data_IF_033121548725
#
_entry.id   IF_033121548725
#
_cell.length_a   1.000
_cell.length_b   1.000
_cell.length_c   1.000
_cell.angle_alpha   90.00
_cell.angle_beta   90.00
_cell.angle_gamma   90.00
#
_symmetry.space_group_name_H-M   'P 1'
#
loop_
_entity.id
_entity.type
_entity.pdbx_description
1 polymer ?
#
# COMPACT_ATOMS: atom_id res chain seq x y z
N UNK A 1 -34.62 27.66 -5.86
CA UNK A 1 -33.16 28.07 -5.72
C UNK A 1 -33.19 29.70 -5.51
N UNK A 2 -33.57 30.73 -6.13
CA UNK A 2 -33.48 31.96 -6.23
C UNK A 2 -34.03 31.99 -4.70
N UNK A 3 -35.47 31.56 -3.87
CA UNK A 3 -35.64 32.00 -3.29
C UNK A 3 -35.33 31.41 -1.62
N UNK A 4 -34.66 30.39 -1.92
CA UNK A 4 -34.16 29.34 -0.74
C UNK A 4 -33.06 29.39 -0.32
N UNK A 5 -32.14 30.00 -1.56
CA UNK A 5 -30.81 29.89 -1.43
C UNK A 5 -30.03 28.63 -1.92
N UNK A 6 -28.77 28.17 -1.54
CA UNK A 6 -27.67 26.98 -1.29
C UNK A 6 -26.34 27.73 -0.86
N UNK A 7 -26.32 26.83 0.40
CA UNK A 7 -25.37 27.59 1.22
C UNK A 7 -23.78 26.42 0.81
N UNK A 8 -23.94 25.41 -0.31
CA UNK A 8 -22.65 24.96 -0.88
C UNK A 8 -22.23 25.79 -1.19
N UNK A 9 -22.72 26.53 -2.51
CA UNK A 9 -22.57 27.60 -3.71
C UNK A 9 -22.48 28.76 -3.24
N UNK A 10 -22.55 28.90 -1.73
CA UNK A 10 -22.80 30.18 -1.25
C UNK A 10 -23.88 31.20 -1.90
N UNK A 11 -24.55 30.66 -2.17
CA UNK A 11 -26.19 31.87 -3.13
C UNK A 11 -26.85 32.15 -2.00
N UNK A 12 -27.04 33.23 -1.60
CA UNK A 12 -28.03 33.85 -0.37
C UNK A 12 -29.63 33.30 -1.26
N UNK A 13 -30.57 33.15 -0.11
CA UNK A 13 -31.88 33.03 -0.09
C UNK A 13 -32.88 33.89 0.66
N UNK A 14 -33.53 33.79 0.25
CA UNK A 14 -34.48 34.67 1.60
C UNK A 14 -34.33 34.12 2.75
N UNK A 15 -33.85 35.10 4.11
CA UNK A 15 -34.20 34.45 5.75
C UNK A 15 -34.97 33.50 5.36
N UNK A 16 -35.62 32.28 6.42
CA UNK A 16 -37.20 32.45 6.80
C UNK A 16 -37.80 32.06 5.63
N UNK A 17 -37.50 32.15 4.64
CA UNK A 17 -38.14 30.94 3.43
C UNK A 17 -37.40 30.13 3.09
N UNK A 18 -38.25 28.56 3.92
CA UNK A 18 -37.59 27.21 3.25
C UNK A 18 -38.32 26.63 1.69
N UNK A 19 -37.95 25.40 1.44
CA UNK A 19 -38.49 24.73 0.45
C UNK A 19 -39.93 24.98 0.42
N UNK A 20 -40.46 24.15 1.60
CA UNK A 20 -41.88 23.85 1.26
C UNK A 20 -42.95 25.35 0.66
N UNK A 21 -42.03 26.61 1.78
CA UNK A 21 -42.61 27.83 1.48
C UNK A 21 -42.47 28.29 0.28
N UNK A 22 -41.21 28.51 -0.76
CA UNK A 22 -41.03 28.22 -1.81
C UNK A 22 -41.66 27.96 -2.87
N UNK A 23 -42.16 26.62 -2.74
CA UNK A 23 -43.17 26.03 -3.91
C UNK A 23 -44.60 26.59 -3.74
N UNK A 24 -45.14 26.63 -2.23
CA UNK A 24 -46.51 27.23 -2.27
C UNK A 24 -46.76 28.51 -3.16
N UNK A 25 -45.49 29.02 -2.91
CA UNK A 25 -45.77 30.93 -3.69
C UNK A 25 -45.32 30.64 -5.00
N UNK A 26 -44.21 29.62 -5.66
CA UNK A 26 -44.09 29.57 -7.31
C UNK A 26 -45.43 28.89 -7.54
N UNK A 27 -46.17 28.06 -6.82
CA UNK A 27 -47.43 27.73 -7.44
C UNK A 27 -48.85 28.25 -7.44
N UNK A 28 -48.44 29.77 -6.26
CA UNK A 28 -49.02 30.92 -6.21
C UNK A 28 -49.01 31.41 -7.98
N UNK A 29 -47.59 32.22 -7.67
CA UNK A 29 -47.35 33.38 -8.94
C UNK A 29 -46.82 33.09 -9.99
N UNK A 30 -46.04 31.71 -10.01
CA UNK A 30 -45.66 31.22 -11.33
C UNK A 30 -44.44 31.22 -11.48
N UNK A 31 -43.73 32.52 -11.40
CA UNK A 31 -42.18 33.00 -11.46
C UNK A 31 -41.67 33.87 -10.43
N UNK A 32 -40.66 34.06 -10.27
CA UNK A 32 -39.66 34.08 -9.17
C UNK A 32 -40.30 36.22 -9.17
N UNK A 33 -40.15 36.67 -10.86
CA UNK A 33 -40.62 38.44 -10.91
C UNK A 33 -41.73 38.38 -10.52
N UNK A 34 -42.66 37.52 -10.88
CA UNK A 34 -44.34 37.56 -10.55
C UNK A 34 -44.46 37.72 -8.60
N UNK A 35 -43.73 36.89 -7.84
CA UNK A 35 -43.56 36.80 -6.63
C UNK A 35 -43.42 38.26 -6.32
N UNK A 36 -42.37 38.93 -6.73
CA UNK A 36 -41.72 40.10 -5.67
C UNK A 36 -41.89 40.90 -6.40
N UNK A 37 -43.06 40.89 -7.87
CA UNK A 37 -44.12 42.36 -7.98
C UNK A 37 -45.63 42.75 -7.77
N UNK A 38 -45.84 41.11 -7.16
CA UNK A 38 -47.15 40.69 -6.39
C UNK A 38 -46.98 40.51 -4.84
N UNK A 39 -46.12 40.57 -4.17
CA UNK A 39 -46.34 40.60 -2.89
C UNK A 39 -47.27 40.61 -2.57
N UNK A 40 -47.61 42.05 -2.27
CA UNK A 40 -48.52 42.74 -1.22
C UNK A 40 -49.90 41.63 -1.60
N UNK A 41 -50.14 40.62 -2.71
CA UNK A 41 -51.07 40.07 -2.32
C UNK A 41 -51.01 38.46 -1.81
N UNK A 42 -49.80 38.08 -1.35
CA UNK A 42 -49.61 37.00 -0.10
C UNK A 42 -50.32 37.09 1.08
N UNK A 43 -50.98 36.02 0.95
CA UNK A 43 -52.03 35.61 2.14
C UNK A 43 -51.30 36.00 3.87
N UNK A 44 -49.78 35.66 3.44
CA UNK A 44 -49.13 35.37 4.67
C UNK A 44 -48.80 36.82 5.02
N UNK A 45 -48.90 38.10 6.29
CA UNK A 45 -47.88 38.75 6.08
C UNK A 45 -46.88 39.09 6.67
N UNK A 46 -46.64 37.59 7.41
CA UNK A 46 -44.90 38.01 7.80
C UNK A 46 -43.77 37.51 6.20
N UNK A 47 -44.60 36.60 5.25
CA UNK A 47 -44.03 36.11 4.36
C UNK A 47 -43.82 37.38 3.20
N UNK A 48 -44.93 38.36 3.53
CA UNK A 48 -44.69 39.61 2.42
C UNK A 48 -43.50 40.74 2.79
N UNK A 49 -43.57 40.44 4.28
CA UNK A 49 -42.63 41.61 5.21
C UNK A 49 -40.85 40.96 4.39
N UNK A 50 -40.71 39.71 4.80
CA UNK A 50 -39.36 38.83 4.09
C UNK A 50 -39.48 39.06 3.06
N UNK A 51 -40.11 39.46 1.52
CA UNK A 51 -39.92 39.13 0.55
C UNK A 51 -39.50 40.77 0.59
N UNK A 52 -40.73 42.11 0.88
CA UNK A 52 -40.28 42.88 0.40
C UNK A 52 -38.76 43.38 1.28
N UNK A 53 -38.48 43.26 2.72
CA UNK A 53 -36.97 43.41 3.34
C UNK A 53 -35.99 42.56 2.15
N UNK A 54 -36.30 41.23 1.85
CA UNK A 54 -34.88 40.73 1.04
C UNK A 54 -34.76 40.94 -0.59
N UNK A 55 -35.85 41.28 -1.35
CA UNK A 55 -35.94 41.60 -2.50
C UNK A 55 -34.87 41.43 -3.30
N UNK A 56 -33.74 42.27 -2.86
CA UNK A 56 -32.45 42.35 -3.28
C UNK A 56 -32.06 41.29 -3.38
N UNK A 57 -32.04 40.26 -2.19
CA UNK A 57 -31.16 38.71 -2.51
C UNK A 57 -31.57 38.09 -3.17
N UNK A 58 -33.23 37.62 -3.43
CA UNK A 58 -33.51 37.26 -3.94
C UNK A 58 -33.66 37.19 -5.84
N UNK A 59 -33.01 38.78 -6.49
CA UNK A 59 -33.04 39.28 -7.71
C UNK A 59 -31.35 38.97 -7.91
N UNK A 60 -30.68 38.98 -7.18
CA UNK A 60 -29.09 38.61 -7.10
C UNK A 60 -29.34 36.95 -7.49
N UNK A 61 -29.67 36.35 -6.18
CA UNK A 61 -29.76 34.59 -6.36
C UNK A 61 -30.24 34.20 -7.58
N UNK A 62 -31.27 35.45 -8.03
CA UNK A 62 -31.49 34.64 -10.11
C UNK A 62 -30.54 34.98 -10.53
N UNK A 63 -30.11 35.84 -10.40
CA UNK A 63 -29.10 36.26 -11.75
C UNK A 63 -27.79 35.51 -11.29
N UNK A 64 -27.59 35.20 -10.52
CA UNK A 64 -26.09 33.82 -10.38
C UNK A 64 -26.46 32.47 -10.70
N UNK A 65 -27.98 32.30 -9.70
CA UNK A 65 -28.58 30.63 -10.93
C UNK A 65 -28.65 30.90 -12.47
N UNK A 66 -28.92 31.99 -12.87
CA UNK A 66 -29.89 31.96 -14.26
C UNK A 66 -28.68 31.79 -14.96
N UNK A 67 -28.71 30.80 -16.16
CA UNK A 67 -28.13 30.89 -17.12
C UNK A 67 -28.41 31.50 -18.26
N UNK A 68 -27.38 31.84 -18.45
CA UNK A 68 -26.90 32.59 -19.78
C UNK A 68 -26.85 31.94 -21.22
N UNK A 69 -28.04 32.22 -21.50
CA UNK A 69 -28.44 31.65 -23.11
C UNK A 69 -27.92 32.28 -24.75
N UNK A 70 -27.42 32.89 -23.95
CA UNK A 70 -27.14 34.42 -25.77
C UNK A 70 -25.77 34.23 -25.38
N UNK A 71 -24.66 33.08 -25.30
CA UNK A 71 -23.38 33.16 -25.29
C UNK A 71 -22.94 33.04 -26.75
N UNK A 72 -22.15 34.17 -27.18
CA UNK A 72 -21.58 34.02 -28.32
C UNK A 72 -20.03 33.13 -28.45
N UNK A 73 -20.84 31.94 -28.28
CA UNK A 73 -19.39 30.73 -28.34
C UNK A 73 -19.23 30.12 -30.65
N UNK A 74 -17.69 30.61 -30.41
CA UNK A 74 -17.18 30.11 -31.76
C UNK A 74 -17.49 28.86 -31.94
N UNK A 75 -18.52 28.05 -31.73
CA UNK A 75 -18.65 26.61 -31.70
C UNK A 75 -19.93 26.27 -32.33
N UNK A 76 -19.96 25.58 -33.04
CA UNK A 76 -21.14 25.07 -33.96
C UNK A 76 -21.39 23.35 -33.09
N UNK A 77 -22.20 22.66 -32.74
CA UNK A 77 -22.79 21.57 -32.35
C UNK A 77 -21.91 20.19 -33.53
N UNK A 78 -21.49 20.46 -34.75
CA UNK A 78 -20.98 19.60 -35.31
C UNK A 78 -19.43 19.70 -34.48
N UNK A 79 -18.73 21.13 -34.14
CA UNK A 79 -17.59 20.97 -33.80
C UNK A 79 -17.26 20.26 -32.65
N UNK A 80 -18.34 19.92 -31.62
CA UNK A 80 -18.92 19.15 -30.42
C UNK A 80 -18.82 17.81 -30.68
N UNK A 81 -18.99 17.30 -31.52
CA UNK A 81 -18.80 16.12 -32.38
C UNK A 81 -18.11 15.05 -31.63
N UNK A 82 -17.92 14.24 -30.81
CA UNK A 82 -16.95 13.16 -30.26
C UNK A 82 -16.15 12.66 -30.83
N UNK A 83 -14.94 12.73 -31.59
CA UNK A 83 -13.87 12.08 -31.83
C UNK A 83 -13.11 11.24 -30.93
N UNK A 84 -12.52 9.68 -31.36
CA UNK A 84 -11.40 9.15 -30.57
C UNK A 84 -10.13 10.28 -30.14
N UNK A 85 -9.59 10.36 -28.58
CA UNK A 85 -8.76 11.39 -28.58
C UNK A 85 -7.55 10.86 -29.32
N UNK A 86 -6.40 11.16 -29.25
CA UNK A 86 -4.91 10.96 -29.93
C UNK A 86 -4.15 10.54 -29.18
N UNK A 87 -3.69 9.20 -29.28
CA UNK A 87 -3.30 8.14 -28.61
C UNK A 87 -2.39 8.21 -28.03
N UNK A 88 -1.11 9.45 -28.67
CA UNK A 88 0.07 9.72 -28.86
C UNK A 88 -0.15 11.07 -27.61
N UNK A 89 -0.70 11.67 -27.53
CA UNK A 89 -0.92 12.52 -26.62
C UNK A 89 -1.65 12.32 -25.27
N UNK A 90 -2.35 11.20 -25.20
CA UNK A 90 -3.29 10.51 -24.36
C UNK A 90 -1.83 9.81 -23.60
N UNK A 91 -1.03 8.88 -24.43
CA UNK A 91 0.12 8.69 -23.72
C UNK A 91 1.35 9.36 -22.83
N UNK A 92 1.66 10.30 -23.72
CA UNK A 92 2.34 11.78 -23.11
C UNK A 92 2.10 12.04 -21.50
N UNK A 93 0.45 12.11 -21.93
CA UNK A 93 -0.32 12.68 -20.41
C UNK A 93 -0.10 11.15 -19.08
N UNK A 94 -0.50 10.27 -19.72
CA UNK A 94 -0.41 9.02 -18.51
C UNK A 94 0.97 9.26 -18.31
N UNK A 95 2.16 9.31 -18.89
CA UNK A 95 3.56 9.02 -18.54
C UNK A 95 3.87 10.08 -17.97
N UNK A 96 3.44 11.15 -18.10
CA UNK A 96 3.85 12.91 -17.37
C UNK A 96 3.64 12.39 -15.57
N UNK A 97 2.38 11.99 -15.42
CA UNK A 97 1.80 11.77 -14.40
C UNK A 97 1.58 10.49 -13.55
N UNK A 98 1.91 9.70 -14.32
CA UNK A 98 2.11 7.92 -13.67
C UNK A 98 1.42 7.43 -13.80
N UNK A 99 -0.09 7.35 -14.60
CA UNK A 99 -1.13 6.90 -14.31
C UNK A 99 -1.66 5.68 -14.82
N UNK A 100 -0.58 4.41 -14.62
CA UNK A 100 -0.26 3.15 -15.43
C UNK A 100 -1.83 2.60 -15.40
N UNK A 101 -2.22 2.52 -14.35
CA UNK A 101 -3.23 1.79 -14.44
C UNK A 101 -5.11 2.70 -15.55
N UNK A 102 -4.63 3.42 -15.27
CA UNK A 102 -5.74 4.09 -16.60
C UNK A 102 -5.29 3.34 -18.18
N UNK A 103 -4.27 2.97 -18.36
CA UNK A 103 -3.85 2.90 -19.73
C UNK A 103 -5.01 1.44 -20.27
N UNK A 104 -5.29 0.70 -19.39
CA UNK A 104 -5.86 -0.52 -19.69
C UNK A 104 -7.89 -0.15 -19.73
N UNK A 105 -7.96 0.79 -18.94
CA UNK A 105 -8.87 1.48 -19.13
C UNK A 105 -9.33 2.54 -20.38
N UNK A 106 -8.49 2.84 -20.86
CA UNK A 106 -8.05 3.75 -21.43
C UNK A 106 -8.26 3.16 -23.29
N UNK A 107 -7.22 1.94 -23.00
CA UNK A 107 -7.27 1.21 -24.55
C UNK A 107 -9.03 0.99 -24.66
N UNK A 108 -9.30 -0.10 -23.39
CA UNK A 108 -10.63 -0.69 -23.45
C UNK A 108 -11.82 0.24 -24.00
N UNK A 109 -11.72 1.94 -23.20
CA UNK A 109 -12.91 3.05 -23.45
C UNK A 109 -12.81 3.37 -24.62
N UNK A 110 -11.65 3.79 -25.62
CA UNK A 110 -11.42 4.26 -26.94
C UNK A 110 -11.43 3.48 -27.59
N UNK A 111 -10.78 1.94 -27.82
CA UNK A 111 -10.85 1.00 -29.03
C UNK A 111 -9.26 1.16 -29.61
N UNK A 112 -8.13 2.27 -28.40
CA UNK A 112 -6.85 2.58 -28.81
C UNK A 112 -6.43 1.38 -28.90
N UNK A 113 -5.35 0.93 -29.70
CA UNK A 113 -4.23 0.54 -29.27
C UNK A 113 -3.23 0.78 -28.89
N UNK A 114 -3.09 1.14 -27.50
CA UNK A 114 -2.71 2.12 -26.30
C UNK A 114 -1.24 1.10 -26.17
N UNK A 115 -1.16 -0.40 -26.54
CA UNK A 115 -0.38 -1.05 -26.05
C UNK A 115 1.19 -1.19 -26.95
N UNK A 116 0.96 -1.14 -27.91
CA UNK A 116 2.02 -0.90 -29.03
C UNK A 116 2.86 0.29 -29.32
N UNK A 117 2.44 1.21 -28.43
CA UNK A 117 2.96 2.32 -28.26
C UNK A 117 3.51 3.00 -26.80
N UNK A 118 3.33 2.16 -25.81
CA UNK A 118 4.46 2.05 -25.19
C UNK A 118 6.22 1.99 -25.60
N UNK A 119 6.35 3.42 -25.55
CA UNK A 119 8.04 3.19 -26.31
C UNK A 119 8.58 2.59 -26.09
N UNK A 120 9.04 1.76 -26.85
CA UNK A 120 10.68 1.23 -26.74
C UNK A 120 11.28 2.50 -27.04
N UNK A 121 11.22 2.90 -25.45
CA UNK A 121 13.11 3.85 -24.87
C UNK A 121 13.89 2.45 -24.98
N UNK A 122 14.77 2.51 -25.98
CA UNK A 122 15.83 1.29 -26.26
C UNK A 122 15.78 0.82 -24.39
N UNK A 123 14.81 -0.46 -24.63
CA UNK A 123 15.66 -1.37 -24.37
C UNK A 123 17.43 -1.57 -24.35
N UNK A 124 17.32 -1.26 -22.99
CA UNK A 124 18.79 -1.82 -22.55
C UNK A 124 18.69 -3.01 -22.97
N UNK A 125 19.02 -3.69 -23.91
CA UNK A 125 18.71 -4.75 -23.56
C UNK A 125 19.32 -5.99 -22.10
N UNK A 126 18.75 -6.42 -21.42
CA UNK A 126 19.50 -6.89 -20.07
C UNK A 126 19.41 -8.17 -20.89
N UNK A 127 20.87 -8.20 -21.87
CA UNK A 127 21.26 -8.72 -22.94
C UNK A 127 21.71 -10.01 -21.55
N UNK A 128 21.45 -11.60 -21.17
CA UNK A 128 21.84 -12.53 -20.59
C UNK A 128 22.07 -11.68 -19.17
N UNK A 129 21.05 -12.02 -18.44
CA UNK A 129 22.10 -12.14 -16.76
C UNK A 129 22.67 -13.78 -16.85
N UNK A 130 23.54 -13.73 -16.34
CA UNK A 130 24.30 -14.57 -15.89
C UNK A 130 24.33 -15.09 -14.61
N UNK A 131 23.31 -16.08 -14.06
CA UNK A 131 23.79 -17.04 -13.47
C UNK A 131 24.65 -18.22 -12.82
N UNK A 132 25.66 -17.49 -11.87
CA UNK A 132 26.94 -18.30 -12.00
C UNK A 132 27.25 -18.32 -10.29
N UNK A 133 26.93 -20.31 -9.55
CA UNK A 133 27.40 -20.75 -8.93
C UNK A 133 28.48 -20.43 -8.29
N UNK A 134 28.66 -20.30 -7.01
CA UNK A 134 29.79 -20.12 -6.69
C UNK A 134 30.35 -21.76 -5.94
N UNK A 135 31.10 -22.04 -6.51
CA UNK A 135 32.09 -24.12 -6.57
C UNK A 135 32.47 -23.79 -5.81
N UNK A 136 33.87 -22.23 -6.05
CA UNK A 136 35.16 -22.28 -5.81
C UNK A 136 35.23 -21.29 -5.04
N UNK A 137 36.63 -20.88 -4.35
CA UNK A 137 36.96 -19.68 -3.65
C UNK A 137 37.77 -18.87 -4.64
N UNK A 138 38.15 -19.34 -5.92
CA UNK A 138 38.18 -18.54 -6.76
C UNK A 138 37.04 -17.49 -7.54
N UNK A 139 35.83 -17.85 -7.66
CA UNK A 139 34.83 -17.13 -7.90
C UNK A 139 34.44 -16.41 -6.93
N UNK A 140 34.57 -16.72 -5.86
CA UNK A 140 34.76 -15.88 -4.71
C UNK A 140 35.17 -14.53 -4.09
N UNK A 141 36.57 -14.65 -4.47
CA UNK A 141 37.36 -13.85 -4.23
C UNK A 141 37.13 -12.52 -5.25
N UNK A 142 36.63 -13.43 -6.85
CA UNK A 142 36.48 -12.45 -7.90
C UNK A 142 35.19 -11.48 -7.06
N UNK A 143 34.41 -11.95 -6.66
CA UNK A 143 33.13 -11.04 -5.89
C UNK A 143 33.42 -10.33 -5.00
N UNK A 144 34.67 -10.60 -4.43
CA UNK A 144 35.22 -10.00 -3.05
C UNK A 144 35.98 -9.03 -3.85
N UNK A 145 37.03 -9.14 -4.54
CA UNK A 145 37.65 -7.97 -5.30
C UNK A 145 36.79 -6.63 -6.29
N UNK A 146 35.89 -6.95 -6.73
CA UNK A 146 34.66 -6.84 -7.52
C UNK A 146 33.88 -6.28 -6.67
N UNK A 147 33.64 -5.96 -5.08
CA UNK A 147 32.74 -5.64 -4.32
C UNK A 147 33.22 -4.62 -3.67
N UNK A 148 35.01 -4.73 -3.17
CA UNK A 148 35.88 -3.58 -3.00
C UNK A 148 36.05 -2.63 -4.08
N UNK A 149 36.21 -2.90 -5.42
CA UNK A 149 36.32 -1.58 -6.29
C UNK A 149 35.31 -0.92 -6.74
N UNK A 150 34.01 -1.92 -6.44
CA UNK A 150 32.70 -1.13 -6.75
C UNK A 150 32.15 -0.22 -5.44
N UNK A 151 32.58 -0.80 -4.32
CA UNK A 151 32.09 -0.30 -3.06
C UNK A 151 30.93 -0.75 -2.21
N UNK A 152 30.20 -1.90 -3.13
CA UNK A 152 28.96 -2.75 -2.95
C UNK A 152 28.53 -3.27 -3.07
N UNK A 153 27.96 -4.53 -2.45
CA UNK A 153 27.51 -5.82 -2.67
C UNK A 153 25.72 -6.04 -2.54
N UNK A 154 25.04 -6.15 -3.44
CA UNK A 154 23.35 -6.55 -3.44
C UNK A 154 23.09 -8.14 -2.46
N UNK A 155 22.68 -8.44 -1.42
CA UNK A 155 22.36 -9.47 -0.94
C UNK A 155 21.08 -9.64 -0.61
N UNK A 156 20.78 -11.10 -1.39
CA UNK A 156 19.02 -11.34 -0.98
C UNK A 156 19.20 -13.20 -0.37
N UNK A 157 18.84 -13.20 0.60
CA UNK A 157 18.91 -14.74 1.22
C UNK A 157 17.26 -15.12 0.51
N UNK A 158 16.81 -16.57 0.21
CA UNK A 158 16.20 -17.78 -0.25
C UNK A 158 15.52 -18.35 1.09
N UNK A 159 14.76 -18.55 1.58
CA UNK A 159 14.22 -19.15 2.48
C UNK A 159 12.93 -20.09 2.41
N UNK A 160 12.61 -21.31 1.94
CA UNK A 160 11.64 -22.04 2.44
C UNK A 160 10.94 -22.79 3.41
N UNK A 161 10.16 -22.41 4.04
CA UNK A 161 9.35 -22.33 5.01
C UNK A 161 10.35 -21.98 6.35
N UNK A 162 11.28 -22.65 7.12
CA UNK A 162 12.39 -22.34 8.16
C UNK A 162 13.79 -22.87 7.44
N UNK A 163 13.70 -23.13 6.36
CA UNK A 163 15.48 -23.36 5.79
C UNK A 163 15.76 -22.70 4.56
N UNK A 164 16.69 -22.37 4.78
CA UNK A 164 17.51 -21.36 3.99
C UNK A 164 18.16 -22.24 2.51
N UNK A 165 17.53 -22.21 1.45
CA UNK A 165 17.48 -22.69 0.45
C UNK A 165 19.36 -21.62 -0.33
N UNK A 166 19.14 -20.40 -0.58
CA UNK A 166 20.24 -20.05 -1.43
C UNK A 166 20.66 -18.81 -0.12
N UNK A 167 22.02 -18.55 -0.60
CA UNK A 167 22.30 -16.96 -0.44
C UNK A 167 22.96 -16.25 -2.03
N UNK A 168 22.25 -14.97 -2.31
CA UNK A 168 22.66 -14.61 -4.04
C UNK A 168 23.50 -13.58 -3.81
N UNK A 169 24.18 -13.08 -4.62
CA UNK A 169 24.84 -11.75 -4.61
C UNK A 169 24.76 -11.33 -5.63
N UNK A 170 24.58 -9.68 -5.82
CA UNK A 170 25.16 -9.25 -7.00
C UNK A 170 25.66 -7.95 -6.71
N UNK A 171 25.94 -7.64 -8.00
CA UNK A 171 27.13 -5.85 -7.94
C UNK A 171 26.21 -5.22 -9.19
N UNK A 172 25.94 -5.70 -10.00
CA UNK A 172 25.39 -5.23 -11.76
C UNK A 172 24.24 -5.63 -11.94
N UNK A 173 23.37 -5.33 -13.09
CA UNK A 173 22.29 -5.62 -13.83
C UNK A 173 22.78 -6.83 -14.65
N UNK A 174 24.10 -7.71 -14.77
CA UNK A 174 24.64 -8.63 -15.86
C UNK A 174 24.57 -9.79 -15.28
N UNK A 175 25.16 -9.59 -13.94
CA UNK A 175 25.47 -10.71 -13.03
C UNK A 175 25.01 -11.02 -11.84
N UNK A 176 24.51 -12.43 -11.58
CA UNK A 176 23.98 -12.80 -10.36
C UNK A 176 25.01 -14.50 -9.79
N UNK A 177 25.42 -14.07 -8.91
CA UNK A 177 26.37 -14.95 -7.87
C UNK A 177 25.57 -15.63 -6.69
N UNK A 178 25.52 -17.00 -6.74
CA UNK A 178 24.54 -18.16 -5.91
C UNK A 178 25.29 -18.97 -5.10
N UNK A 179 25.18 -19.21 -4.18
CA UNK A 179 25.82 -20.18 -3.52
C UNK A 179 24.09 -21.57 -2.35
N UNK A 180 24.46 -22.86 -3.16
CA UNK A 180 23.04 -23.47 -2.64
C UNK A 180 23.35 -23.66 -1.09
N UNK A 181 22.64 -23.68 -0.38
CA UNK A 181 22.61 -23.97 1.01
C UNK A 181 21.87 -25.66 1.54
N UNK A 182 20.82 -26.01 0.36
CA UNK A 182 20.23 -27.25 0.63
C UNK A 182 21.01 -28.60 0.90
N UNK A 183 22.06 -28.53 0.01
CA UNK A 183 23.42 -29.64 -0.21
C UNK A 183 23.76 -29.94 1.02
N UNK A 184 23.70 -28.95 1.98
CA UNK A 184 24.82 -28.45 2.97
C UNK A 184 23.42 -29.12 4.17
N UNK A 185 22.49 -28.49 5.02
CA UNK A 185 21.07 -29.00 5.32
C UNK A 185 20.94 -30.58 5.31
N UNK A 186 20.69 -31.19 4.43
CA UNK A 186 20.62 -32.13 4.21
C UNK A 186 21.39 -33.10 4.33
N UNK A 187 23.52 -32.69 4.71
CA UNK A 187 24.23 -33.38 4.93
C UNK A 187 24.41 -33.47 6.15
N UNK A 188 24.56 -32.55 6.81
CA UNK A 188 24.60 -32.21 8.47
C UNK A 188 24.13 -32.68 9.17
N UNK A 189 22.72 -33.65 9.03
CA UNK A 189 22.22 -34.33 9.65
C UNK A 189 22.77 -35.77 10.26
N UNK A 190 23.48 -36.13 8.88
CA UNK A 190 23.92 -37.73 9.28
C UNK A 190 25.26 -38.07 9.28
N UNK A 191 26.05 -36.98 9.73
CA UNK A 191 27.43 -37.20 10.25
C UNK A 191 28.50 -36.17 11.32
N UNK A 192 28.29 -36.11 12.19
CA UNK A 192 29.10 -35.40 13.64
C UNK A 192 30.74 -34.92 12.89
N UNK A 193 30.66 -34.35 11.78
CA UNK A 193 31.96 -33.89 11.38
C UNK A 193 31.69 -32.33 10.85
N UNK A 194 31.94 -31.64 12.17
CA UNK A 194 31.81 -30.12 11.93
C UNK A 194 33.13 -29.84 10.76
N UNK A 195 32.78 -30.00 10.06
CA UNK A 195 33.82 -29.37 8.48
C UNK A 195 33.04 -28.04 8.35
N UNK A 196 33.50 -26.88 8.39
CA UNK A 196 32.91 -25.36 8.18
C UNK A 196 32.76 -25.53 6.85
N UNK A 197 32.35 -25.50 6.00
CA UNK A 197 31.86 -24.93 4.27
C UNK A 197 33.06 -24.32 4.10
N UNK A 198 33.86 -24.87 3.36
CA UNK A 198 35.39 -23.71 3.15
C UNK A 198 34.50 -22.08 2.42
N UNK A 199 33.42 -21.96 1.71
CA UNK A 199 32.80 -20.68 1.32
C UNK A 199 32.66 -19.84 2.72
N UNK A 200 32.33 -20.21 4.02
CA UNK A 200 31.75 -19.95 5.34
C UNK A 200 32.31 -18.19 6.11
N UNK A 201 33.68 -18.99 6.06
CA UNK A 201 34.59 -17.90 6.67
C UNK A 201 34.72 -16.54 5.21
N UNK A 202 34.55 -16.87 3.90
CA UNK A 202 35.05 -15.78 2.93
C UNK A 202 33.54 -15.40 3.03
N UNK A 203 32.60 -15.68 3.11
CA UNK A 203 31.09 -14.86 3.33
C UNK A 203 31.30 -14.17 4.48
N UNK A 204 31.75 -14.46 5.80
CA UNK A 204 31.56 -13.83 7.14
C UNK A 204 32.69 -12.98 6.54
N UNK A 205 33.90 -12.71 6.63
CA UNK A 205 35.12 -11.83 5.86
C UNK A 205 34.03 -10.87 5.27
N UNK A 206 33.67 -10.92 4.22
CA UNK A 206 32.65 -10.42 2.63
C UNK A 206 31.57 -9.43 3.45
N UNK A 207 30.99 -10.17 4.51
CA UNK A 207 29.65 -9.29 5.36
C UNK A 207 29.45 -8.20 6.37
N UNK A 208 31.48 -9.05 7.04
CA UNK A 208 31.77 -7.99 7.81
C UNK A 208 32.72 -6.65 7.49
N UNK A 209 32.80 -6.41 6.30
CA UNK A 209 33.69 -5.77 5.53
C UNK A 209 33.15 -4.13 5.72
N UNK A 210 33.14 -3.61 6.32
CA UNK A 210 33.03 -1.83 6.35
C UNK A 210 33.40 -0.86 5.31
N UNK A 211 34.37 -1.36 4.77
CA UNK A 211 34.48 -0.92 3.39
C UNK A 211 33.52 -0.90 2.35
N UNK A 212 32.79 -2.12 2.32
CA UNK A 212 31.54 -1.98 1.14
C UNK A 212 30.35 -2.21 2.00
N UNK A 213 29.24 -1.26 1.30
CA UNK A 213 27.76 -1.09 1.74
C UNK A 213 27.30 -2.65 1.17
N UNK A 214 26.64 -3.31 1.67
CA UNK A 214 25.63 -4.60 1.58
C UNK A 214 24.41 -3.50 1.69
N UNK A 215 23.63 -4.30 0.61
CA UNK A 215 21.82 -3.78 0.34
C UNK A 215 21.43 -5.14 0.43
N UNK A 216 20.65 -5.50 1.15
CA UNK A 216 19.84 -6.71 1.60
C UNK A 216 18.24 -6.02 0.95
N UNK A 217 17.29 -7.16 0.96
CA UNK A 217 15.85 -6.70 1.55
C UNK A 217 15.05 -6.67 2.75
N UNK A 218 15.64 -7.50 3.64
CA UNK A 218 15.44 -7.59 5.32
C UNK A 218 16.59 -7.90 5.76
N UNK A 219 17.01 -7.17 6.85
CA UNK A 219 18.18 -6.68 7.49
C UNK A 219 18.02 -7.69 8.62
N UNK A 220 17.24 -7.61 9.29
CA UNK A 220 16.46 -9.09 10.36
C UNK A 220 16.96 -10.20 9.85
N UNK A 221 16.19 -10.90 9.05
CA UNK A 221 16.75 -11.76 8.12
C UNK A 221 18.00 -12.29 8.31
N UNK A 222 18.63 -11.51 7.79
CA UNK A 222 20.04 -11.47 7.43
C UNK A 222 20.86 -11.62 8.82
N UNK A 223 20.53 -10.60 9.34
CA UNK A 223 21.46 -10.69 11.38
C UNK A 223 20.85 -12.19 11.28
N UNK A 224 19.82 -12.70 11.56
CA UNK A 224 19.16 -14.09 12.24
C UNK A 224 20.02 -15.46 11.18
N UNK A 225 20.28 -14.77 10.11
CA UNK A 225 21.17 -15.97 9.29
C UNK A 225 22.37 -16.26 9.40
N UNK A 226 22.89 -15.19 10.21
CA UNK A 226 24.22 -14.87 10.32
C UNK A 226 24.91 -15.45 11.96
N UNK A 227 23.84 -15.18 12.51
CA UNK A 227 23.33 -15.80 14.30
C UNK A 227 23.52 -17.05 14.17
N UNK A 228 22.16 -17.42 13.40
CA UNK A 228 21.69 -19.17 13.42
C UNK A 228 22.58 -19.82 12.85
N UNK A 229 23.21 -19.81 11.01
CA UNK A 229 23.58 -20.46 10.43
C UNK A 229 25.25 -20.39 10.45
N UNK A 230 25.61 -19.23 10.26
CA UNK A 230 27.00 -19.10 10.74
C UNK A 230 27.44 -19.09 11.65
N UNK A 231 26.76 -18.73 12.63
CA UNK A 231 27.44 -18.60 14.06
C UNK A 231 28.34 -17.77 14.11
N UNK A 232 27.79 -16.33 13.81
CA UNK A 232 28.45 -15.19 13.62
C UNK A 232 27.74 -14.16 14.02
N UNK A 233 28.29 -13.30 14.57
CA UNK A 233 27.12 -11.99 15.09
C UNK A 233 28.28 -10.14 14.02
N UNK A 234 27.08 -9.99 13.35
CA UNK A 234 27.25 -8.33 12.66
C UNK A 234 26.76 -7.43 13.63
N UNK A 235 27.16 -6.35 13.92
CA UNK A 235 27.04 -5.26 14.61
C UNK A 235 26.37 -4.19 13.13
N UNK A 236 26.24 -3.08 13.87
CA UNK A 236 25.86 -1.85 12.93
C UNK A 236 26.67 -1.19 12.39
N UNK A 237 28.08 -1.35 12.83
CA UNK A 237 29.62 -0.99 11.85
C UNK A 237 29.31 -1.27 10.68
N UNK A 238 29.01 -2.76 10.33
CA UNK A 238 29.04 -3.35 8.83
C UNK A 238 28.09 -2.84 7.37
N UNK A 239 27.82 -1.66 7.93
CA UNK A 239 27.37 -0.51 6.71
C UNK A 239 26.38 -1.59 5.95
N UNK A 240 25.33 -2.32 6.36
CA UNK A 240 24.10 -2.89 5.91
C UNK A 240 22.90 -1.58 5.84
N UNK A 241 22.41 -1.62 4.36
CA UNK A 241 21.07 -1.33 4.22
C UNK A 241 19.93 -1.65 3.89
N UNK A 242 18.41 -1.76 4.27
CA UNK A 242 17.35 -2.59 4.41
C UNK A 242 16.77 -1.82 3.68
N UNK A 243 16.25 -2.41 2.09
CA UNK A 243 15.42 -2.17 1.36
C UNK A 243 13.95 -1.86 1.72
N UNK A 244 13.48 -2.48 2.36
CA UNK A 244 11.72 -3.01 3.28
C UNK A 244 11.54 -2.19 4.20
N UNK A 245 12.70 -1.49 4.76
CA UNK A 245 12.57 -0.59 5.80
C UNK A 245 12.68 0.58 5.47
N UNK A 246 13.45 0.86 4.04
CA UNK A 246 13.67 2.17 3.41
C UNK A 246 11.75 2.30 3.15
N UNK A 247 11.46 1.34 2.16
CA UNK A 247 10.34 1.69 1.98
C UNK A 247 9.09 1.72 2.60
N UNK A 248 9.08 0.97 3.69
CA UNK A 248 8.03 0.95 5.29
C UNK A 248 8.00 2.54 5.72
N UNK A 249 9.16 3.28 5.47
CA UNK A 249 9.08 4.67 6.07
C UNK A 249 8.60 5.85 5.27
N UNK A 250 8.76 5.37 3.67
CA UNK A 250 8.32 6.03 2.80
C UNK A 250 6.71 5.62 2.56
N UNK A 251 6.08 4.45 3.03
CA UNK A 251 4.78 4.31 2.88
C UNK A 251 3.84 4.76 4.11
N UNK A 252 4.53 5.55 5.37
CA UNK A 252 4.23 5.52 6.30
C UNK A 252 3.36 4.57 7.27
N UNK A 253 4.60 3.18 6.94
CA UNK A 253 3.87 2.43 7.61
C UNK A 253 2.69 1.18 7.27
N UNK A 254 1.64 1.49 6.08
CA UNK A 254 0.46 1.53 5.80
C UNK A 254 0.31 0.46 4.76
N UNK A 255 1.58 0.10 3.89
CA UNK A 255 1.62 -1.26 3.26
C UNK A 255 3.02 -1.88 3.28
N UNK A 256 3.10 -3.12 3.70
CA UNK A 256 3.91 -4.03 3.52
C UNK A 256 3.69 -4.28 2.27
N UNK A 257 4.88 -4.30 1.30
CA UNK A 257 5.07 -4.76 -0.18
C UNK A 257 5.80 -5.77 -0.46
N UNK A 258 5.73 -7.13 -1.10
CA UNK A 258 6.56 -7.84 -1.69
C UNK A 258 7.64 -7.08 -2.43
N UNK A 259 8.66 -7.76 -2.41
CA UNK A 259 10.20 -7.45 -2.72
C UNK A 259 10.22 -7.06 -4.51
N UNK A 260 9.53 -7.65 -5.33
CA UNK A 260 9.06 -7.57 -6.32
C UNK A 260 8.23 -6.19 -6.67
N UNK A 261 7.16 -6.10 -6.02
CA UNK A 261 6.73 -4.84 -5.89
C UNK A 261 7.16 -3.66 -5.82
N UNK A 262 7.65 -3.92 -4.79
CA UNK A 262 8.87 -2.74 -4.39
C UNK A 262 9.86 -2.42 -5.87
N UNK A 263 11.15 -3.44 -6.16
CA UNK A 263 11.62 -3.14 -7.18
C UNK A 263 10.75 -2.84 -8.13
N UNK A 264 9.79 -2.62 -8.77
CA UNK A 264 9.01 -2.22 -9.72
C UNK A 264 8.36 -1.06 -9.57
N UNK A 265 8.09 -0.41 -8.51
CA UNK A 265 7.76 0.77 -8.06
C UNK A 265 9.00 1.62 -7.92
N UNK A 266 9.97 1.05 -7.83
CA UNK A 266 11.05 2.11 -7.86
C UNK A 266 12.52 2.05 -9.09
N UNK A 267 11.63 1.27 -10.29
CA UNK A 267 12.41 0.86 -11.24
C UNK A 267 11.81 0.30 -12.14
N UNK A 268 11.46 1.29 -13.03
CA UNK A 268 10.30 1.64 -14.53
C UNK A 268 10.73 0.65 -15.57
N UNK A 269 11.74 -0.20 -15.63
CA UNK A 269 12.49 -0.94 -16.87
C UNK A 269 12.08 -2.52 -15.86
N UNK A 270 12.19 -2.59 -14.47
CA UNK A 270 11.71 -3.93 -13.90
C UNK A 270 10.50 -4.69 -14.49
N UNK A 271 10.70 -5.86 -14.95
CA UNK A 271 9.57 -6.83 -14.99
C UNK A 271 9.32 -8.17 -14.53
N UNK A 272 8.31 -8.99 -14.21
CA UNK A 272 8.22 -10.15 -13.62
C UNK A 272 8.94 -11.36 -14.37
N UNK A 273 9.13 -10.99 -15.36
CA UNK A 273 10.36 -11.79 -15.90
C UNK A 273 11.76 -11.78 -15.27
N UNK A 274 11.96 -10.82 -14.62
CA UNK A 274 13.45 -10.95 -13.90
C UNK A 274 13.03 -10.92 -12.74
N UNK A 275 11.71 -11.94 -11.95
CA UNK A 275 11.88 -12.12 -10.87
C UNK A 275 13.09 -13.43 -10.07
N UNK A 276 13.71 -14.13 -10.72
CA UNK A 276 14.61 -15.23 -10.65
C UNK A 276 15.68 -13.90 -10.14
N UNK A 277 16.06 -12.45 -10.84
CA UNK A 277 17.06 -11.69 -10.53
C UNK A 277 16.79 -10.69 -10.23
N UNK A 278 15.82 -10.53 -9.15
CA UNK A 278 15.87 -9.17 -8.09
C UNK A 278 16.88 -9.04 -7.51
N UNK A 279 18.18 -9.88 -6.73
CA UNK A 279 18.91 -9.72 -6.70
C UNK A 279 19.91 -8.09 -7.16
N UNK A 280 19.92 -8.76 -8.27
CA UNK A 280 20.53 -7.84 -9.49
C UNK A 280 19.74 -5.77 -9.31
N UNK A 281 19.07 -5.94 -8.68
CA UNK A 281 18.21 -4.59 -8.87
C UNK A 281 17.96 -3.89 -7.50
N UNK A 282 18.50 -4.75 -6.73
CA UNK A 282 18.85 -4.17 -5.38
C UNK A 282 19.50 -3.15 -5.20
N UNK A 283 20.60 -2.66 -5.78
CA UNK A 283 21.25 -1.20 -6.15
C UNK A 283 20.52 -0.26 -6.53
N UNK A 284 19.96 -0.59 -7.78
CA UNK A 284 19.32 0.62 -8.29
C UNK A 284 18.18 0.67 -7.64
N UNK A 285 17.40 0.16 -7.09
CA UNK A 285 16.07 0.44 -6.16
C UNK A 285 17.05 1.19 -4.93
N UNK A 286 17.98 0.76 -4.08
CA UNK A 286 18.63 1.40 -2.99
C UNK A 286 18.79 3.19 -3.48
N UNK A 287 19.33 3.08 -4.75
CA UNK A 287 19.56 4.32 -5.01
C UNK A 287 18.38 5.32 -5.13
N UNK A 288 17.47 5.00 -5.66
CA UNK A 288 15.86 5.68 -5.90
C UNK A 288 15.32 5.56 -4.40
N UNK A 289 15.49 4.65 -3.71
CA UNK A 289 14.65 5.20 -2.64
C UNK A 289 15.55 5.84 -2.17
N UNK A 290 16.66 6.29 -1.79
CA UNK A 290 17.37 7.18 -0.81
C UNK A 290 17.07 8.46 -1.70
N UNK A 291 17.13 8.28 -2.91
CA UNK A 291 16.74 9.95 -3.25
C UNK A 291 15.55 10.40 -2.80
N UNK A 292 14.33 9.78 -2.86
CA UNK A 292 13.12 9.53 -1.92
C UNK A 292 12.93 10.14 -0.50
N UNK A 293 13.92 9.21 0.21
CA UNK A 293 13.84 9.39 1.33
C UNK A 293 14.76 10.55 1.56
N UNK A 294 15.63 11.38 1.22
CA UNK A 294 16.08 12.59 0.88
C UNK A 294 15.10 13.46 1.01
N UNK A 295 14.80 13.57 -0.26
CA UNK A 295 13.26 14.57 -0.67
C UNK A 295 12.12 14.93 0.09
N UNK A 296 12.05 13.73 1.06
CA UNK A 296 11.07 13.71 2.10
C UNK A 296 11.42 13.49 3.70
N UNK A 297 13.10 13.93 3.69
CA UNK A 297 13.69 14.51 4.82
C UNK A 297 13.39 12.91 5.77
N UNK A 298 13.23 12.32 5.67
CA UNK A 298 13.06 10.50 5.71
C UNK A 298 14.35 9.81 6.49
N UNK A 299 15.49 10.62 5.91
CA UNK A 299 17.07 9.61 6.34
C UNK A 299 17.06 9.79 7.65
N UNK A 300 16.89 10.86 8.95
CA UNK A 300 17.63 10.88 9.85
C UNK A 300 16.23 9.84 10.71
N UNK A 301 15.33 9.43 10.27
CA UNK A 301 14.32 8.32 10.53
C UNK A 301 14.66 6.67 10.47
N UNK A 302 15.28 6.70 9.09
CA UNK A 302 15.99 5.70 8.64
C UNK A 302 17.46 5.41 9.38
N UNK A 303 18.23 6.19 9.93
CA UNK A 303 19.46 5.64 10.29
C UNK A 303 19.80 5.81 11.50
N UNK A 304 18.42 6.74 12.28
CA UNK A 304 18.83 6.82 13.38
C UNK A 304 17.84 6.16 14.48
N UNK A 305 16.37 5.56 14.07
CA UNK A 305 15.50 5.08 14.68
C UNK A 305 15.51 3.85 14.04
N UNK A 306 14.79 3.54 12.90
CA UNK A 306 14.56 2.08 12.42
C UNK A 306 15.77 1.02 11.90
N UNK A 307 16.64 1.68 11.46
CA UNK A 307 18.27 0.45 11.37
C UNK A 307 18.69 0.24 12.03
N UNK A 308 18.79 0.77 13.53
CA UNK A 308 19.55 0.42 15.04
C UNK A 308 18.26 0.02 15.32
N UNK A 309 17.30 0.13 15.68
CA UNK A 309 16.53 -0.62 16.30
C UNK A 309 16.05 -2.46 15.65
N UNK A 310 16.59 -2.63 14.55
CA UNK A 310 16.51 -3.52 13.56
C UNK A 310 17.38 -4.71 14.62
N UNK A 311 18.81 -4.16 14.63
CA UNK A 311 19.58 -5.19 15.59
C UNK A 311 19.64 -5.24 17.46
N UNK A 312 18.24 -4.54 18.16
CA UNK A 312 17.84 -4.84 19.35
C UNK A 312 16.74 -5.72 19.05
N UNK A 313 16.16 -5.47 18.02
CA UNK A 313 14.49 -6.55 17.59
C UNK A 313 15.26 -8.02 17.69
N UNK A 314 16.24 -8.03 16.60
CA UNK A 314 17.00 -9.33 16.77
C UNK A 314 17.26 -9.81 17.80
N UNK A 315 18.16 -9.23 18.74
CA UNK A 315 18.71 -9.51 20.20
C UNK A 315 17.46 -10.00 21.08
N UNK A 316 16.52 -9.64 21.29
CA UNK A 316 15.11 -9.87 21.73
C UNK A 316 14.67 -11.17 21.31
N UNK A 317 14.39 -11.33 19.93
CA UNK A 317 13.91 -12.45 19.49
C UNK A 317 14.79 -14.02 19.58
N UNK A 318 16.18 -13.56 19.84
CA UNK A 318 17.42 -14.42 19.79
C UNK A 318 16.98 -15.31 21.40
N UNK A 319 17.00 -13.99 22.38
CA UNK A 319 16.77 -13.89 24.02
C UNK A 319 14.95 -14.90 24.10
N UNK A 320 14.36 -14.34 23.38
CA UNK A 320 12.99 -15.04 24.00
C UNK A 320 12.34 -14.29 24.85
N UNK A 321 11.51 -14.93 25.87
CA UNK A 321 10.85 -15.45 27.02
C UNK A 321 10.75 -16.45 27.86
N UNK A 322 11.19 -16.73 28.82
CA UNK A 322 10.87 -17.61 29.82
C UNK A 322 9.29 -17.64 30.21
N UNK A 323 8.47 -19.10 30.17
CA UNK A 323 7.62 -19.09 30.38
C UNK A 323 6.89 -20.39 30.97
N UNK A 324 6.15 -19.92 32.49
CA UNK A 324 5.90 -21.27 33.28
C UNK A 324 4.38 -22.15 32.57
N UNK A 325 5.14 -23.19 32.32
CA UNK A 325 4.32 -23.75 31.40
C UNK A 325 3.17 -24.54 32.82
N UNK A 326 3.59 -24.92 33.81
CA UNK A 326 2.48 -25.56 34.15
C UNK A 326 1.44 -24.46 34.49
N UNK A 327 1.80 -23.17 34.91
CA UNK A 327 0.77 -22.33 35.30
C UNK A 327 -0.27 -21.55 33.71
N UNK A 328 0.43 -22.23 32.43
CA UNK A 328 -0.28 -21.83 31.56
C UNK A 328 -1.29 -23.31 31.29
N UNK A 329 -1.07 -24.04 31.63
CA UNK A 329 -1.83 -25.69 31.75
C UNK A 329 -2.97 -25.68 33.06
N UNK A 330 -2.39 -24.77 34.33
CA UNK A 330 -3.54 -24.29 34.78
C UNK A 330 -4.94 -23.32 34.54
N UNK A 331 -4.28 -22.24 33.97
CA UNK A 331 -4.98 -21.11 33.23
C UNK A 331 -5.87 -21.90 32.28
N UNK A 332 -5.51 -22.37 31.26
CA UNK A 332 -6.29 -23.40 30.46
C UNK A 332 -7.44 -24.51 30.80
N UNK A 333 -6.78 -25.28 31.76
CA UNK A 333 -8.17 -26.20 32.53
C UNK A 333 -9.18 -24.98 33.18
N UNK A 334 -8.65 -24.18 33.95
CA UNK A 334 -9.71 -22.89 34.64
C UNK A 334 -10.37 -22.62 33.37
N UNK A 335 -9.95 -22.19 32.19
CA UNK A 335 -10.58 -21.44 30.97
C UNK A 335 -11.80 -22.65 30.10
N UNK A 336 -11.49 -23.63 30.45
CA UNK A 336 -12.21 -24.08 29.47
C UNK A 336 -13.16 -24.61 30.71
N UNK A 337 -13.24 -24.33 31.78
CA UNK A 337 -14.25 -24.90 32.67
C UNK A 337 -15.76 -24.11 32.75
N UNK A 338 -15.00 -22.58 32.76
CA UNK A 338 -15.53 -21.84 32.28
C UNK A 338 -16.32 -21.09 31.36
N UNK A 339 -15.79 -21.99 29.91
CA UNK A 339 -16.31 -21.81 29.08
C UNK A 339 -17.33 -22.81 28.94
N UNK A 340 -17.41 -24.41 29.42
CA UNK A 340 -18.60 -25.17 29.45
C UNK A 340 -19.61 -24.98 30.81
N UNK A 341 -19.40 -23.82 31.54
CA UNK A 341 -20.25 -23.17 32.08
C UNK A 341 -21.28 -22.49 31.75
N UNK A 342 -20.11 -21.39 30.93
CA UNK A 342 -20.74 -20.25 30.23
C UNK A 342 -22.27 -20.73 28.83
N UNK A 343 -21.59 -21.97 28.44
CA UNK A 343 -21.80 -22.97 27.11
C UNK A 343 -23.39 -23.66 27.88
N UNK A 344 -23.62 -24.09 28.79
CA UNK A 344 -24.65 -24.36 29.93
C UNK A 344 -25.71 -23.67 29.94
N UNK A 345 -25.27 -22.26 30.86
CA UNK A 345 -26.27 -21.07 30.97
C UNK A 345 -26.59 -20.70 29.47
N UNK A 346 -25.99 -20.68 28.57
CA UNK A 346 -26.57 -20.01 27.16
C UNK A 346 -27.52 -21.37 26.72
N UNK A 347 -27.36 -22.66 26.72
CA UNK A 347 -28.32 -23.31 26.45
C UNK A 347 -29.10 -23.10 27.44
N UNK A 348 -29.35 -23.25 28.93
CA UNK A 348 -30.91 -23.15 29.54
C UNK A 348 -31.41 -21.83 28.80
N UNK A 349 -30.81 -20.55 28.94
CA UNK A 349 -31.35 -19.16 28.11
C UNK A 349 -32.19 -19.82 27.17
N UNK A 350 -31.83 -20.48 26.00
CA UNK A 350 -32.08 -20.34 24.65
C UNK A 350 -33.28 -21.51 24.35
N UNK A 351 -33.10 -22.69 26.01
CA UNK A 351 -34.24 -23.56 25.54
C UNK A 351 -33.40 -24.76 24.55
N UNK A 352 -32.34 -24.98 23.97
CA UNK A 352 -32.00 -25.13 22.88
C UNK A 352 -30.23 -25.56 23.16
N UNK A 353 -29.58 -26.62 22.51
CA UNK A 353 -28.57 -26.87 22.08
C UNK A 353 -28.05 -26.61 20.66
N UNK A 354 -27.11 -25.62 20.89
CA UNK A 354 -26.89 -25.59 19.02
C UNK A 354 -25.21 -25.07 19.28
N UNK A 355 -24.54 -24.83 17.82
CA UNK A 355 -23.28 -24.52 18.19
C UNK A 355 -22.99 -22.62 18.05
N UNK A 356 -22.79 -22.86 19.29
CA UNK A 356 -21.78 -21.21 19.34
C UNK A 356 -21.16 -20.76 18.71
N UNK A 357 -20.17 -21.60 18.20
CA UNK A 357 -19.00 -20.99 17.34
C UNK A 357 -19.45 -20.70 15.72
N UNK A 358 -21.08 -20.99 15.70
CA UNK A 358 -21.54 -21.20 13.82
C UNK A 358 -21.77 -20.01 13.73
N UNK A 359 -22.00 -19.03 13.25
CA UNK A 359 -21.96 -17.84 12.68
C UNK A 359 -23.80 -17.75 12.60
N UNK A 360 -24.06 -18.47 11.68
CA UNK A 360 -25.06 -18.58 11.08
C UNK A 360 -26.19 -19.26 12.46
N UNK A 361 -25.96 -20.63 13.15
CA UNK A 361 -27.02 -21.07 14.11
C UNK A 361 -27.34 -20.06 15.18
N UNK A 362 -26.11 -19.34 15.34
CA UNK A 362 -25.74 -17.95 16.77
C UNK A 362 -27.22 -16.93 15.81
N UNK A 363 -27.10 -16.69 14.85
CA UNK A 363 -27.96 -16.10 14.22
C UNK A 363 -29.58 -15.94 14.03
N UNK A 364 -29.78 -17.62 14.07
CA UNK A 364 -31.53 -18.19 14.16
C UNK A 364 -31.66 -18.12 15.54
N UNK A 365 -31.01 -18.28 16.41
CA UNK A 365 -31.31 -18.41 17.84
C UNK A 365 -31.10 -16.74 18.39
N UNK A 366 -30.59 -15.73 17.85
CA UNK A 366 -30.64 -14.30 18.66
C UNK A 366 -31.93 -13.32 17.71
N UNK A 367 -31.99 -13.76 16.56
CA UNK A 367 -32.98 -13.14 15.87
C UNK A 367 -34.48 -13.73 15.33
N UNK A 368 -34.63 -15.00 15.45
CA UNK A 368 -35.78 -15.89 15.15
C UNK A 368 -36.17 -16.58 16.65
N UNK A 369 -35.83 -16.90 17.13
CA UNK A 369 -36.05 -17.45 18.65
C UNK A 369 -36.18 -15.83 19.96
N UNK A 370 -35.45 -15.67 19.84
CA UNK A 370 -34.92 -14.74 20.85
C UNK A 370 -35.79 -13.18 20.34
N UNK A 371 -35.97 -12.79 19.26
CA UNK A 371 -36.46 -11.93 18.66
C UNK A 371 -35.81 -10.65 18.82
N UNK A 372 -34.58 -10.87 19.12
CA UNK A 372 -33.71 -9.54 18.98
C UNK A 372 -33.61 -8.43 18.49
N UNK A 373 -33.72 -6.98 17.87
CA UNK A 373 -33.42 -6.11 16.96
C UNK A 373 -32.34 -6.82 16.17
N UNK A 374 -32.51 -6.47 15.34
CA UNK A 374 -30.86 -6.48 14.27
C UNK A 374 -30.36 -5.25 14.45
N UNK A 375 -29.19 -5.48 14.49
CA UNK A 375 -27.74 -4.47 14.52
C UNK A 375 -28.21 -3.95 13.64
N UNK A 376 -28.42 -2.18 13.48
CA UNK A 376 -27.92 -1.48 12.00
C UNK A 376 -26.79 -1.84 10.91
N UNK A 377 -27.22 -2.31 9.68
CA UNK A 377 -26.10 -2.29 9.18
C UNK A 377 -25.40 -1.42 9.05
N UNK A 378 -23.97 -0.99 9.19
CA UNK A 378 -23.01 -0.08 8.93
C UNK A 378 -23.07 -0.69 7.46
N UNK A 379 -23.61 0.65 6.22
CA UNK A 379 -23.11 0.29 5.36
C UNK A 379 -21.31 0.93 5.43
N UNK A 380 -20.51 -0.15 4.84
CA UNK A 380 -19.24 0.14 4.71
C UNK A 380 -19.14 1.14 3.50
N UNK A 381 -18.63 2.12 4.00
CA UNK A 381 -18.33 3.39 3.26
C UNK A 381 -17.07 3.32 2.33
#
# INVERSE_FOLDING_TARGET
MSLTGDVSDNIPGIPGIGPKTAIKLLEQFDSLNNILHNYANIASPRHRKLIEEHRQLAELSWQLVGLKQDLNLNLSVENLRWSPPNAEQIRALIHKFGFTSLITKASKLFKLELSHLVAKYPLSRASNISKIEITNSEILLQVKSRAQESGYLSVLLEKEKNDYISITFSLDLHKLYFIDLTAITSKEQNYATETNPWWKSSIIELLLDSSIQKITYNLKELLIFLLNFLRTEITSASCIDDIMLMHYILSAGKNELPLNEIIQTYNKSYSEQYSEYKVCWLKNTFDNLMSELFKNKLLHCYYEIDLPICYILRNIENNGIKINVPLLKELSVQLKHEIELLEQQIYQICGQEFNIASPKQLGEILFDVLKLPHAKVSQKN
#
